data_IF_118707304113
#
_entry.id   IF_118707304113
#
_cell.length_a   1.000
_cell.length_b   1.000
_cell.length_c   1.000
_cell.angle_alpha   90.00
_cell.angle_beta   90.00
_cell.angle_gamma   90.00
#
_symmetry.space_group_name_H-M   'P 1'
#
loop_
_entity.id
_entity.type
_entity.pdbx_description
1 polymer ?
#
# COMPACT_ATOMS: atom_id res chain seq x y z
N UNK A 1 -23.17 25.46 3.84
CA UNK A 1 -22.41 25.38 4.96
C UNK A 1 -21.38 24.09 5.07
N UNK A 2 -19.92 24.42 5.63
CA UNK A 2 -19.07 23.36 5.35
C UNK A 2 -19.78 22.31 6.73
N UNK A 3 -19.55 21.12 5.98
CA UNK A 3 -19.85 19.94 7.24
C UNK A 3 -18.76 19.60 8.36
N UNK A 4 -19.05 20.40 9.68
CA UNK A 4 -18.31 19.81 10.43
C UNK A 4 -18.62 18.04 10.49
N UNK A 5 -17.33 17.78 9.97
CA UNK A 5 -17.02 16.23 10.63
C UNK A 5 -16.53 16.64 12.12
N UNK A 6 -17.39 15.26 12.85
CA UNK A 6 -16.73 15.47 14.27
C UNK A 6 -15.33 15.26 14.37
N UNK A 7 -14.60 16.07 14.70
CA UNK A 7 -13.07 16.38 14.50
C UNK A 7 -12.51 14.58 15.70
N UNK A 8 -12.09 13.58 15.18
CA UNK A 8 -11.31 12.53 15.90
C UNK A 8 -11.24 12.99 17.68
N UNK A 9 -10.93 13.69 17.68
CA UNK A 9 -10.92 14.17 19.33
C UNK A 9 -12.03 14.39 19.71
N UNK A 10 -13.15 14.74 19.47
CA UNK A 10 -14.33 14.49 20.43
C UNK A 10 -14.94 13.01 20.43
N UNK A 11 -14.97 11.88 20.29
CA UNK A 11 -14.95 10.61 20.22
C UNK A 11 -14.74 10.41 21.50
N UNK A 12 -13.76 10.65 22.29
CA UNK A 12 -13.28 10.17 23.58
C UNK A 12 -14.18 10.51 24.59
N UNK A 13 -14.63 11.98 24.35
CA UNK A 13 -15.61 12.52 25.72
C UNK A 13 -16.99 11.51 24.59
N UNK A 14 -17.53 11.37 24.02
CA UNK A 14 -19.18 10.56 23.87
C UNK A 14 -18.83 9.17 24.50
N UNK A 15 -17.62 8.59 24.91
CA UNK A 15 -17.91 7.65 25.02
C UNK A 15 -17.57 5.94 24.12
N UNK A 16 -17.59 6.63 23.05
CA UNK A 16 -17.30 5.90 21.56
C UNK A 16 -15.73 5.31 21.63
N UNK A 17 -14.81 4.80 22.37
CA UNK A 17 -13.83 4.32 21.83
C UNK A 17 -13.28 3.44 20.35
N UNK A 18 -13.28 4.97 19.43
CA UNK A 18 -12.53 4.44 18.48
C UNK A 18 -11.34 3.90 18.14
N UNK A 19 -11.34 2.70 18.02
CA UNK A 19 -9.84 1.43 18.49
C UNK A 19 -9.31 1.86 16.77
N UNK A 20 -9.06 3.38 16.95
CA UNK A 20 -7.50 3.37 15.89
C UNK A 20 -6.02 2.81 16.18
N UNK A 21 -6.44 1.51 16.64
CA UNK A 21 -5.14 0.93 16.66
C UNK A 21 -3.98 0.54 15.34
N UNK A 22 -3.18 1.67 15.14
CA UNK A 22 -1.89 1.12 14.31
C UNK A 22 -2.74 0.88 12.78
N UNK A 23 -3.20 1.96 11.99
CA UNK A 23 -3.59 1.58 10.41
C UNK A 23 -4.77 0.94 10.11
N UNK A 24 -5.68 0.24 11.60
CA UNK A 24 -6.98 0.30 11.41
C UNK A 24 -7.46 0.82 12.06
N UNK A 25 -8.77 0.88 11.54
CA UNK A 25 -9.92 1.72 11.81
C UNK A 25 -11.26 0.14 12.29
N UNK A 26 -12.63 1.36 12.70
CA UNK A 26 -13.63 0.33 13.25
C UNK A 26 -14.25 -0.41 11.86
N UNK A 27 -14.42 -1.38 12.00
CA UNK A 27 -15.39 -2.39 10.74
C UNK A 27 -16.49 -1.75 10.25
N UNK A 28 -16.35 -1.50 8.74
CA UNK A 28 -17.66 -1.26 8.19
C UNK A 28 -17.78 -2.49 7.01
N UNK A 29 -18.75 -2.80 6.57
CA UNK A 29 -19.34 -3.75 6.26
C UNK A 29 -20.03 -3.40 4.83
N UNK A 30 -19.84 -3.61 3.45
CA UNK A 30 -20.58 -2.93 2.25
C UNK A 30 -21.44 -3.92 1.73
N UNK A 31 -21.52 -5.56 1.94
CA UNK A 31 -21.62 -6.50 0.88
C UNK A 31 -21.64 -7.79 1.55
N UNK A 32 -22.29 -8.82 1.19
CA UNK A 32 -22.59 -9.94 1.66
C UNK A 32 -21.29 -10.75 2.04
N UNK A 33 -20.99 -10.87 1.33
CA UNK A 33 -19.37 -11.29 0.93
C UNK A 33 -18.83 -11.14 2.02
N UNK A 34 -18.50 -9.88 2.57
CA UNK A 34 -17.60 -9.05 3.55
C UNK A 34 -18.35 -9.92 4.80
N UNK A 35 -20.19 -9.40 4.89
CA UNK A 35 -20.32 -10.04 6.15
C UNK A 35 -19.89 -11.34 6.80
N UNK A 36 -20.32 -12.11 5.27
CA UNK A 36 -19.81 -13.94 5.35
C UNK A 36 -18.68 -14.25 5.65
N UNK A 37 -17.40 -13.20 5.29
CA UNK A 37 -15.97 -13.68 5.67
C UNK A 37 -15.45 -13.05 7.27
N UNK A 38 -16.46 -12.00 7.58
CA UNK A 38 -16.08 -11.72 8.87
C UNK A 38 -16.54 -12.71 9.94
N UNK A 39 -17.70 -13.50 9.41
CA UNK A 39 -18.42 -14.10 10.71
C UNK A 39 -17.51 -15.64 10.31
N UNK A 40 -17.03 -16.35 9.15
CA UNK A 40 -16.55 -17.21 8.90
C UNK A 40 -15.03 -16.96 9.88
N UNK A 41 -14.37 -15.62 9.76
CA UNK A 41 -13.32 -15.50 10.80
C UNK A 41 -13.33 -14.99 12.20
N UNK A 42 -14.44 -14.88 12.75
CA UNK A 42 -14.81 -14.94 13.70
C UNK A 42 -15.52 -16.58 14.29
N UNK A 43 -15.64 -17.31 14.07
CA UNK A 43 -16.07 -18.27 14.30
C UNK A 43 -14.87 -19.32 14.48
N UNK A 44 -13.84 -18.82 13.95
CA UNK A 44 -12.75 -19.40 13.72
C UNK A 44 -11.65 -19.06 14.95
N UNK A 45 -11.54 -17.82 15.00
CA UNK A 45 -10.56 -17.38 15.50
C UNK A 45 -11.07 -16.54 17.15
N UNK A 46 -12.38 -16.08 16.98
CA UNK A 46 -13.12 -15.28 18.25
C UNK A 46 -13.59 -16.37 19.22
N UNK A 47 -13.37 -15.88 20.58
CA UNK A 47 -13.63 -16.47 21.73
C UNK A 47 -14.43 -15.54 22.64
N UNK A 48 -14.68 -14.50 22.02
CA UNK A 48 -14.97 -12.76 23.17
C UNK A 48 -16.88 -13.12 22.68
N UNK A 49 -17.71 -12.19 23.09
CA UNK A 49 -18.83 -12.12 23.11
C UNK A 49 -19.59 -12.12 21.92
N UNK A 50 -20.80 -13.05 21.81
CA UNK A 50 -21.28 -13.35 20.57
C UNK A 50 -22.24 -12.43 20.09
N UNK A 51 -22.01 -11.22 20.60
CA UNK A 51 -22.20 -9.51 19.86
C UNK A 51 -21.04 -8.98 19.64
N UNK A 52 -20.72 -7.77 18.67
CA UNK A 52 -19.79 -7.37 18.60
C UNK A 52 -19.89 -6.42 18.08
N UNK A 53 -19.10 -5.06 18.59
CA UNK A 53 -19.30 -3.70 17.89
C UNK A 53 -18.89 -3.56 16.76
N UNK A 54 -19.79 -2.78 15.91
CA UNK A 54 -19.55 -2.22 14.25
C UNK A 54 -19.03 -0.79 14.80
N UNK A 55 -18.46 -0.27 13.22
CA UNK A 55 -18.10 0.65 13.29
C UNK A 55 -19.19 1.86 12.77
N UNK A 56 -20.76 1.28 13.35
CA UNK A 56 -21.75 2.06 12.65
C UNK A 56 -22.54 3.20 13.69
N UNK A 57 -22.73 4.18 14.12
CA UNK A 57 -23.42 4.97 14.71
C UNK A 57 -24.37 5.64 14.02
N UNK A 58 -25.66 5.93 15.25
CA UNK A 58 -26.96 6.74 14.90
C UNK A 58 -26.53 8.02 14.72
N UNK A 59 -26.56 9.00 13.44
CA UNK A 59 -26.33 10.56 13.14
C UNK A 59 -27.93 10.93 13.47
N UNK A 60 -27.77 11.47 14.76
CA UNK A 60 -29.92 12.32 15.15
C UNK A 60 -29.90 13.26 14.16
N UNK A 61 -28.99 13.91 13.41
CA UNK A 61 -29.50 15.18 12.33
C UNK A 61 -29.85 14.86 11.39
N UNK A 62 -29.29 13.62 10.96
CA UNK A 62 -29.34 13.36 9.12
C UNK A 62 -30.54 12.24 9.63
N UNK A 63 -30.92 11.73 10.71
CA UNK A 63 -31.59 10.64 11.01
C UNK A 63 -31.55 9.42 10.52
N UNK A 64 -30.30 8.80 10.65
CA UNK A 64 -29.38 7.85 9.40
C UNK A 64 -28.61 7.42 10.25
N UNK A 65 -28.32 5.94 9.66
CA UNK A 65 -27.26 5.08 10.01
C UNK A 65 -25.99 5.32 9.49
N UNK A 66 -24.89 5.42 10.35
CA UNK A 66 -22.99 5.98 9.65
C UNK A 66 -22.42 5.26 9.78
N UNK A 67 -21.17 4.80 8.71
CA UNK A 67 -20.16 4.38 9.49
C UNK A 67 -19.11 5.23 9.96
N UNK A 68 -18.12 5.11 10.63
CA UNK A 68 -16.82 6.15 11.15
C UNK A 68 -16.25 6.24 10.50
N UNK A 69 -15.72 5.57 8.97
CA UNK A 69 -14.49 5.06 8.20
C UNK A 69 -15.79 6.50 7.32
N UNK A 70 -17.00 6.96 7.64
CA UNK A 70 -17.07 7.54 6.24
C UNK A 70 -17.51 7.24 5.16
N UNK A 71 -17.66 5.84 5.02
CA UNK A 71 -18.24 5.19 3.87
C UNK A 71 -19.49 5.27 3.64
N UNK A 72 -19.66 5.06 2.64
CA UNK A 72 -21.67 5.14 2.06
C UNK A 72 -22.29 3.73 2.58
N UNK A 73 -23.41 3.70 3.18
CA UNK A 73 -23.74 2.37 3.44
C UNK A 73 -24.64 1.87 2.25
N UNK A 74 -24.53 1.03 1.54
CA UNK A 74 -24.59 0.31 0.56
C UNK A 74 -25.32 -1.21 1.03
N UNK A 75 -24.72 -1.68 2.00
CA UNK A 75 -25.62 -2.76 2.82
C UNK A 75 -25.67 -2.74 4.00
N UNK A 76 -26.79 -3.64 4.13
CA UNK A 76 -27.27 -3.91 5.91
C UNK A 76 -28.05 -5.56 5.99
N UNK A 77 -27.74 -5.70 7.36
CA UNK A 77 -28.40 -6.88 7.31
C UNK A 77 -29.23 -7.19 9.17
N UNK A 78 -29.69 -5.92 8.93
CA UNK A 78 -30.61 -5.57 10.68
C UNK A 78 -31.48 -7.11 10.68
N UNK A 79 -31.90 -7.13 12.11
CA UNK A 79 -32.56 -7.94 12.16
C UNK A 79 -33.76 -6.88 12.49
N UNK A 80 -35.13 -7.46 12.56
CA UNK A 80 -36.17 -7.16 12.46
C UNK A 80 -36.39 -6.89 14.12
N UNK A 81 -36.12 -5.74 14.50
CA UNK A 81 -35.93 -5.59 15.71
C UNK A 81 -37.66 -4.16 15.81
N UNK A 82 -38.01 -4.03 17.04
CA UNK A 82 -39.42 -3.16 16.78
C UNK A 82 -38.61 -1.26 17.23
N UNK A 83 -39.01 -0.93 15.90
CA UNK A 83 -38.58 0.80 16.03
C UNK A 83 -39.38 1.72 16.72
N UNK A 84 -39.41 1.14 17.76
CA UNK A 84 -40.14 2.20 18.79
C UNK A 84 -38.83 2.43 20.20
N UNK A 85 -37.37 2.60 19.55
CA UNK A 85 -36.60 3.05 20.65
C UNK A 85 -35.92 4.65 20.35
N UNK A 86 -35.63 5.01 21.75
CA UNK A 86 -35.04 6.66 21.33
C UNK A 86 -33.64 6.05 20.93
N UNK A 87 -33.51 6.64 19.74
CA UNK A 87 -32.04 6.55 18.94
C UNK A 87 -30.87 6.91 19.31
N UNK A 88 -31.04 7.68 20.17
CA UNK A 88 -29.99 8.40 20.83
C UNK A 88 -28.84 7.61 21.33
N UNK A 89 -27.55 7.96 20.67
CA UNK A 89 -26.57 7.50 21.26
C UNK A 89 -26.57 5.62 21.42
N UNK A 90 -27.39 5.54 19.63
CA UNK A 90 -27.50 4.12 19.43
C UNK A 90 -26.24 3.33 18.22
N UNK A 91 -25.57 2.39 18.49
CA UNK A 91 -24.57 1.86 18.08
C UNK A 91 -25.07 0.34 17.62
N UNK A 92 -24.60 -0.09 16.33
CA UNK A 92 -24.93 -1.44 15.62
C UNK A 92 -23.86 -2.32 16.35
N UNK A 93 -24.44 -3.70 16.43
CA UNK A 93 -23.45 -4.83 16.95
C UNK A 93 -24.32 -6.24 16.14
N UNK A 94 -22.79 -6.82 15.43
CA UNK A 94 -22.92 -7.57 14.90
C UNK A 94 -23.41 -9.22 15.37
N UNK A 95 -23.86 -9.98 15.37
CA UNK A 95 -24.59 -11.15 16.09
C UNK A 95 -23.54 -12.34 15.33
N UNK A 96 -22.72 -12.95 16.16
CA UNK A 96 -21.21 -13.46 15.46
C UNK A 96 -21.79 -14.69 15.05
N UNK A 97 -23.20 -15.27 15.20
CA UNK A 97 -23.40 -16.58 15.05
C UNK A 97 -24.47 -16.55 13.48
N UNK A 98 -24.98 -15.44 13.69
CA UNK A 98 -26.31 -15.40 12.75
C UNK A 98 -25.59 -14.19 11.52
N UNK A 99 -24.75 -13.72 11.75
CA UNK A 99 -24.29 -12.38 11.39
C UNK A 99 -25.60 -11.05 10.73
N UNK A 100 -26.55 -11.21 11.36
CA UNK A 100 -27.70 -10.20 11.13
C UNK A 100 -26.95 -9.03 13.03
N UNK A 101 -27.24 -7.63 12.36
CA UNK A 101 -27.21 -6.37 13.23
C UNK A 101 -28.21 -5.93 13.84
N UNK A 102 -28.04 -5.40 15.16
CA UNK A 102 -28.67 -5.22 16.37
C UNK A 102 -28.66 -4.06 16.25
N UNK A 103 -29.70 -3.03 16.64
CA UNK A 103 -29.55 -1.67 17.45
C UNK A 103 -29.14 -1.60 19.14
N UNK A 104 -28.20 -0.76 19.72
CA UNK A 104 -28.08 -0.50 20.93
C UNK A 104 -27.31 0.25 21.66
N UNK A 105 -26.86 0.65 22.88
CA UNK A 105 -26.76 2.10 23.53
C UNK A 105 -25.04 1.99 23.37
N UNK A 106 -24.26 2.91 22.95
CA UNK A 106 -23.27 2.74 22.24
C UNK A 106 -22.06 2.72 23.72
N UNK A 107 -22.81 3.32 24.87
CA UNK A 107 -22.15 3.05 26.12
C UNK A 107 -22.17 1.85 26.45
N UNK A 108 -21.50 0.98 26.14
CA UNK A 108 -21.26 -0.24 26.72
C UNK A 108 -19.42 -1.18 26.97
N UNK A 109 -19.21 -0.10 28.49
CA UNK A 109 -18.26 -0.40 29.35
C UNK A 109 -17.95 -1.90 29.51
N UNK A 110 -18.39 -2.40 28.89
CA UNK A 110 -18.51 -4.10 28.87
C UNK A 110 -18.22 -5.12 27.42
N UNK A 111 -18.51 -4.53 26.40
CA UNK A 111 -18.21 -5.29 24.92
C UNK A 111 -16.34 -5.47 24.90
N UNK A 112 -16.27 -6.60 25.37
CA UNK A 112 -14.70 -6.79 25.64
C UNK A 112 -13.80 -6.75 23.91
N UNK A 113 -15.30 -6.59 22.98
CA UNK A 113 -14.97 -6.79 21.59
C UNK A 113 -14.84 -6.06 20.23
N UNK A 114 -14.31 -4.48 19.84
CA UNK A 114 -14.25 -3.82 18.82
C UNK A 114 -13.80 -4.68 17.87
N UNK A 115 -14.38 -4.97 16.57
CA UNK A 115 -13.80 -5.61 14.77
C UNK A 115 -13.00 -4.18 14.49
N UNK A 116 -12.16 -4.14 14.32
CA UNK A 116 -10.87 -3.30 13.24
C UNK A 116 -10.70 -4.35 11.98
N UNK A 117 -10.90 -3.40 10.86
CA UNK A 117 -10.53 -3.41 9.71
C UNK A 117 -9.62 -2.91 9.04
N UNK A 118 -8.00 -2.94 8.52
CA UNK A 118 -6.63 -2.34 8.12
C UNK A 118 -6.54 -2.45 6.52
N UNK A 119 -6.83 -1.43 5.91
CA UNK A 119 -6.50 -0.96 4.79
C UNK A 119 -5.00 -1.84 4.39
N UNK A 120 -5.50 -2.77 3.35
CA UNK A 120 -4.61 -3.51 2.95
C UNK A 120 -3.52 -2.78 1.80
N UNK A 121 -2.73 -1.52 2.26
CA UNK A 121 -1.88 -1.08 1.82
C UNK A 121 -0.12 -1.54 0.89
N UNK A 122 -0.22 -2.80 1.33
CA UNK A 122 0.46 -3.85 0.59
C UNK A 122 0.67 -4.11 -0.65
N UNK A 123 -0.56 -3.95 -1.57
CA UNK A 123 -0.66 -4.00 -2.96
C UNK A 123 -0.28 -3.01 -3.51
N UNK A 124 -0.93 -2.05 -2.99
CA UNK A 124 -0.23 -0.47 -3.68
C UNK A 124 0.98 -0.24 -4.02
N UNK A 125 1.41 -0.59 -2.70
CA UNK A 125 3.47 -0.15 -2.05
C UNK A 125 3.92 -1.41 -3.03
N UNK A 126 3.66 -2.52 -3.33
CA UNK A 126 3.88 -3.94 -4.34
C UNK A 126 3.98 -2.78 -5.68
N UNK A 127 2.77 -2.71 -5.72
CA UNK A 127 2.20 -2.21 -7.54
C UNK A 127 3.33 -1.09 -8.19
N UNK A 128 3.66 -0.26 -6.83
CA UNK A 128 4.41 1.04 -6.84
C UNK A 128 6.05 1.11 -7.03
N UNK A 129 6.01 -0.14 -6.29
CA UNK A 129 7.59 -0.50 -6.35
C UNK A 129 8.21 -1.19 -7.81
N UNK A 130 7.57 -2.24 -7.81
CA UNK A 130 7.40 -3.27 -9.42
C UNK A 130 7.43 -1.76 -10.34
N UNK A 131 6.75 -0.62 -10.58
CA UNK A 131 6.17 0.22 -11.61
C UNK A 131 8.01 1.23 -11.66
N UNK A 132 8.06 1.19 -10.94
CA UNK A 132 9.47 2.19 -10.05
C UNK A 132 10.46 1.47 -10.38
N UNK A 133 10.72 -0.01 -10.45
CA UNK A 133 12.09 -1.02 -10.54
C UNK A 133 11.87 -0.75 -12.24
N UNK A 134 10.69 -1.22 -12.93
CA UNK A 134 10.78 -1.01 -14.42
C UNK A 134 11.14 0.33 -14.92
N UNK A 135 10.63 1.63 -14.37
CA UNK A 135 11.05 2.88 -15.36
C UNK A 135 12.40 2.68 -14.79
N UNK A 136 13.33 2.52 -13.92
CA UNK A 136 14.60 3.16 -13.73
C UNK A 136 15.26 2.10 -14.52
N UNK A 137 15.17 0.59 -14.80
CA UNK A 137 15.38 -0.46 -15.66
C UNK A 137 15.86 0.38 -17.20
N UNK A 138 14.25 0.75 -17.38
CA UNK A 138 14.18 1.46 -18.94
C UNK A 138 15.25 2.72 -18.97
N UNK A 139 15.13 3.23 -18.09
CA UNK A 139 16.06 4.57 -18.56
C UNK A 139 17.26 4.36 -18.54
N UNK A 140 17.52 3.55 -17.54
CA UNK A 140 19.30 2.79 -17.71
C UNK A 140 19.41 2.38 -18.77
N UNK A 141 18.93 1.74 -19.39
CA UNK A 141 19.11 1.10 -20.73
C UNK A 141 19.30 2.08 -21.57
N UNK A 142 18.15 3.29 -21.89
CA UNK A 142 18.07 4.12 -22.55
C UNK A 142 19.35 5.14 -22.60
N UNK A 143 19.60 5.34 -21.61
CA UNK A 143 21.04 6.45 -20.97
C UNK A 143 22.23 5.34 -21.47
N UNK A 144 22.34 4.25 -21.36
CA UNK A 144 23.37 3.43 -21.55
C UNK A 144 23.78 3.04 -23.16
N UNK A 145 22.43 3.06 -23.51
CA UNK A 145 22.54 2.92 -25.21
C UNK A 145 22.64 4.36 -25.81
N UNK A 146 22.50 5.44 -25.63
CA UNK A 146 22.69 6.43 -26.15
C UNK A 146 24.08 7.13 -25.61
N UNK A 147 24.48 6.79 -24.55
CA UNK A 147 26.10 7.04 -24.25
C UNK A 147 26.84 5.98 -25.37
N UNK A 148 26.38 4.56 -25.24
CA UNK A 148 27.43 4.14 -26.51
C UNK A 148 27.43 4.42 -27.86
N UNK A 149 26.32 4.90 -28.06
CA UNK A 149 25.77 5.32 -29.47
C UNK A 149 27.04 6.86 -29.85
N UNK A 150 26.99 7.67 -28.83
CA UNK A 150 28.04 8.86 -28.90
C UNK A 150 29.41 8.58 -28.65
N UNK A 151 29.88 7.50 -27.97
CA UNK A 151 31.23 6.74 -27.85
C UNK A 151 31.57 6.36 -29.38
N UNK A 152 30.77 5.86 -29.45
CA UNK A 152 31.12 5.33 -31.19
C UNK A 152 31.17 6.22 -32.41
N UNK A 153 30.51 7.43 -32.43
CA UNK A 153 30.47 8.14 -32.85
C UNK A 153 31.75 9.66 -32.86
N UNK A 154 32.34 9.08 -31.97
CA UNK A 154 33.12 10.12 -31.27
C UNK A 154 35.10 9.86 -31.70
N UNK A 155 35.00 8.83 -33.05
CA UNK A 155 36.24 8.25 -33.22
C UNK A 155 35.68 8.36 -35.26
N UNK A 156 35.57 9.78 -35.78
CA UNK A 156 36.38 10.34 -37.41
C UNK A 156 37.20 10.95 -37.06
N UNK A 157 38.37 10.92 -37.21
CA UNK A 157 39.92 11.64 -37.31
C UNK A 157 39.74 11.68 -38.54
N UNK A 158 39.05 12.96 -39.38
CA UNK A 158 39.88 13.99 -40.24
C UNK A 158 41.03 14.03 -40.11
N UNK A 159 41.55 13.05 -40.87
CA UNK A 159 42.49 12.70 -41.71
C UNK A 159 42.75 13.12 -42.58
N UNK A 160 43.10 14.53 -42.95
CA UNK A 160 42.95 15.66 -43.90
C UNK A 160 44.44 14.95 -44.95
N UNK A 161 44.03 14.14 -45.83
CA UNK A 161 44.89 13.53 -47.29
C UNK A 161 45.99 14.91 -47.73
N UNK A 162 47.13 14.70 -46.84
CA UNK A 162 48.37 15.45 -47.82
C UNK A 162 49.11 15.12 -48.44
N UNK A 163 49.46 15.40 -49.56
CA UNK A 163 49.74 15.44 -50.96
C UNK A 163 50.96 14.38 -50.72
N UNK A 164 51.44 13.42 -51.56
CA UNK A 164 52.67 12.50 -51.93
C UNK A 164 53.42 13.37 -52.09
N UNK A 165 54.86 13.08 -51.42
CA UNK A 165 56.33 13.90 -51.56
C UNK A 165 57.18 12.63 -51.65
N UNK A 166 58.27 12.99 -52.50
CA UNK A 166 59.00 11.42 -52.75
C UNK A 166 60.03 11.18 -52.57
N UNK A 167 60.94 9.74 -52.24
CA UNK A 167 62.17 9.40 -52.27
C UNK A 167 62.61 8.80 -51.00
N UNK A 168 63.28 7.32 -51.50
CA UNK A 168 64.27 6.36 -51.54
C UNK A 168 64.23 5.91 -49.78
N UNK A 169 64.22 4.66 -50.32
CA UNK A 169 65.06 3.33 -49.75
C UNK A 169 66.30 3.74 -48.40
N UNK A 170 66.08 2.96 -47.29
CA UNK A 170 67.72 1.95 -46.55
C UNK A 170 67.01 1.49 -45.46
N UNK A 171 67.71 0.28 -44.94
CA UNK A 171 67.61 0.07 -43.43
C UNK A 171 66.42 -0.73 -43.07
N UNK A 172 66.30 -1.83 -43.16
CA UNK A 172 66.85 -3.45 -42.45
C UNK A 172 66.14 -4.00 -40.78
N UNK A 173 65.22 -4.38 -41.05
CA UNK A 173 64.90 -4.61 -39.68
C UNK A 173 66.18 -5.69 -38.63
N UNK A 174 66.81 -4.80 -37.44
CA UNK A 174 67.16 -6.19 -36.71
C UNK A 174 66.65 -6.12 -35.91
N UNK A 175 65.96 -7.55 -35.83
CA UNK A 175 65.40 -8.59 -34.95
C UNK A 175 66.58 -8.55 -33.96
N UNK A 176 66.74 -7.86 -33.02
CA UNK A 176 67.56 -8.43 -31.34
C UNK A 176 66.63 -9.03 -30.24
N UNK A 177 66.46 -10.56 -30.76
CA UNK A 177 65.67 -11.51 -29.19
C UNK A 177 65.95 -11.59 -27.83
N UNK A 178 64.93 -10.94 -26.77
CA UNK A 178 64.99 -10.97 -25.74
C UNK A 178 65.65 -11.87 -24.88
N UNK A 179 66.36 -12.92 -24.50
CA UNK A 179 66.67 -13.56 -23.43
C UNK A 179 67.16 -13.11 -22.45
N UNK A 180 66.25 -13.26 -20.88
CA UNK A 180 66.63 -12.83 -19.86
C UNK A 180 67.96 -13.50 -19.14
N UNK A 181 68.42 -12.94 -18.55
CA UNK A 181 69.15 -13.05 -17.63
C UNK A 181 69.11 -14.78 -16.54
N UNK A 182 70.82 -15.48 -16.39
CA UNK A 182 70.84 -15.69 -14.17
C UNK A 182 72.59 -15.88 -14.32
N UNK A 183 72.49 -15.07 -13.26
CA UNK A 183 73.39 -14.93 -12.51
C UNK A 183 74.03 -16.37 -12.14
N UNK A 184 75.85 -16.07 -11.79
CA UNK A 184 76.76 -16.98 -11.25
C UNK A 184 76.31 -16.91 -10.18
N UNK A 185 76.83 -18.33 -9.35
CA UNK A 185 78.52 -18.23 -8.89
C UNK A 185 78.27 -19.36 -7.88
N UNK A 186 79.26 -20.48 -7.84
CA UNK A 186 79.78 -21.25 -7.54
C UNK A 186 79.29 -22.85 -7.21
#
# INVERSE_FOLDING_TARGET
MPRAALPALLLPLLGLASATVAGADMVSIHNEEENAFILDTLKKQWKGPDDILLGMFYDTDDASFKWFDNSNMTFNKWTDQEDGEDLIDTCAFLHTKTGEWTKGNCEVSSVEGTLCKAANNHILISALVVASTVILTVLGAIIWFLYKRNSDSGFTTVFSAAPQSPYNDDCVLVVAEENEYAVQLD
#
